data_IF_638665470191
#
_entry.id   IF_638665470191
#
_cell.length_a   1.000
_cell.length_b   1.000
_cell.length_c   1.000
_cell.angle_alpha   90.00
_cell.angle_beta   90.00
_cell.angle_gamma   90.00
#
_symmetry.space_group_name_H-M   'P 1'
#
loop_
_entity.id
_entity.type
_entity.pdbx_description
1 polymer ?
#
# COMPACT_ATOMS: atom_id res chain seq x y z
N UNK A 1 6.42 10.13 0.20
CA UNK A 1 7.32 9.20 0.79
C UNK A 1 8.09 9.22 1.65
N UNK A 2 8.18 8.99 2.46
CA UNK A 2 9.14 9.00 3.60
C UNK A 2 9.85 7.65 4.16
N UNK A 3 10.77 6.91 3.42
CA UNK A 3 10.81 5.37 3.75
C UNK A 3 11.27 5.42 4.95
N UNK A 4 11.42 4.23 5.70
CA UNK A 4 11.75 3.72 6.73
C UNK A 4 12.56 2.43 6.55
N UNK A 5 12.27 1.46 5.62
CA UNK A 5 12.63 0.75 5.23
C UNK A 5 12.54 -0.17 3.41
N UNK A 6 13.03 -0.39 2.90
CA UNK A 6 13.09 -0.78 1.22
C UNK A 6 12.80 0.60 0.22
N UNK A 7 12.38 0.39 -0.68
CA UNK A 7 12.02 1.53 -1.41
C UNK A 7 11.61 1.28 -2.76
N UNK A 8 10.50 2.04 -3.41
CA UNK A 8 10.15 1.75 -4.91
C UNK A 8 10.81 1.15 -5.47
N UNK A 9 11.26 -0.26 -5.84
CA UNK A 9 12.21 -0.76 -6.39
C UNK A 9 13.13 -1.29 -6.26
N UNK A 10 13.09 -1.45 -5.12
CA UNK A 10 14.10 -2.24 -4.37
C UNK A 10 13.00 -3.46 -3.98
N UNK A 11 13.35 -4.81 -4.26
CA UNK A 11 13.16 -5.69 -4.15
C UNK A 11 12.49 -6.30 -2.72
N UNK A 12 11.17 -6.63 -2.21
CA UNK A 12 10.92 -7.05 -0.88
C UNK A 12 9.77 -6.39 -0.16
N UNK A 13 9.94 -6.21 1.54
CA UNK A 13 9.02 -5.73 1.99
C UNK A 13 9.12 -4.30 2.22
N UNK A 14 8.45 -3.50 2.59
CA UNK A 14 8.56 -2.58 2.31
C UNK A 14 7.31 -1.12 3.59
N UNK A 15 8.49 -0.37 4.17
CA UNK A 15 7.63 0.71 5.19
C UNK A 15 7.76 1.59 5.01
N UNK A 16 6.80 2.70 4.81
CA UNK A 16 7.03 4.33 4.29
C UNK A 16 5.90 4.91 5.15
N UNK A 17 6.20 5.98 4.89
CA UNK A 17 4.99 7.06 5.60
C UNK A 17 4.60 7.90 4.31
N UNK A 18 3.69 7.91 3.86
CA UNK A 18 2.69 8.52 2.87
C UNK A 18 2.17 9.87 3.09
N UNK A 19 2.04 10.95 2.33
CA UNK A 19 1.54 12.23 2.19
C UNK A 19 0.86 12.68 1.19
N UNK A 20 -0.06 12.29 0.58
CA UNK A 20 -0.99 12.34 -0.56
C UNK A 20 -0.88 13.69 -1.02
N UNK A 21 -0.22 14.65 -1.91
CA UNK A 21 0.06 15.81 -2.36
C UNK A 21 -0.91 16.34 -3.68
N UNK A 22 -1.77 15.73 -3.84
CA UNK A 22 -3.10 16.04 -4.67
C UNK A 22 -4.28 15.05 -4.26
N UNK A 23 -5.33 15.77 -4.61
CA UNK A 23 -6.60 15.29 -3.88
C UNK A 23 -6.79 14.13 -4.56
N UNK A 24 -7.34 13.02 -4.38
CA UNK A 24 -8.02 12.12 -4.59
C UNK A 24 -9.24 12.43 -5.95
N UNK A 25 -9.89 13.39 -5.60
CA UNK A 25 -10.94 13.66 -6.60
C UNK A 25 -10.55 15.51 -6.52
N UNK A 26 -10.93 15.43 -8.16
CA UNK A 26 -10.64 16.97 -8.40
C UNK A 26 -11.35 17.64 -7.83
N UNK A 27 -11.33 19.27 -7.42
CA UNK A 27 -12.19 19.99 -6.37
C UNK A 27 -12.61 19.73 -5.13
N UNK A 28 -12.15 18.56 -4.66
CA UNK A 28 -12.39 18.18 -3.10
C UNK A 28 -10.92 17.83 -2.58
N UNK A 29 -11.81 18.30 -0.99
CA UNK A 29 -10.49 17.96 0.12
C UNK A 29 -10.37 16.73 0.33
N UNK A 30 -9.56 15.70 0.48
CA UNK A 30 -9.52 14.51 0.45
C UNK A 30 -9.66 14.04 2.04
N UNK A 31 -10.50 13.39 2.39
CA UNK A 31 -10.77 12.73 3.83
C UNK A 31 -9.41 12.15 4.67
N UNK A 32 -9.09 11.42 5.72
CA UNK A 32 -8.48 10.91 5.92
C UNK A 32 -8.68 9.15 5.46
N UNK A 33 -9.92 9.21 5.22
CA UNK A 33 -10.56 7.93 4.92
C UNK A 33 -9.83 7.52 3.75
N UNK A 34 -10.11 8.33 2.63
CA UNK A 34 -9.57 8.54 1.45
C UNK A 34 -8.08 8.21 1.09
N UNK A 35 -7.72 9.13 2.30
CA UNK A 35 -5.87 9.28 2.25
C UNK A 35 -5.68 7.52 2.60
N UNK A 36 -6.37 6.91 3.15
CA UNK A 36 -6.16 5.76 4.00
C UNK A 36 -6.20 4.74 2.95
N UNK A 37 -7.21 4.53 2.34
CA UNK A 37 -7.83 4.16 1.45
C UNK A 37 -6.62 3.56 -0.20
N UNK A 38 -6.04 5.64 -0.07
CA UNK A 38 -4.93 5.49 -1.34
C UNK A 38 -3.68 5.24 -0.95
N UNK A 39 -3.35 5.30 0.70
CA UNK A 39 -2.34 4.60 1.13
C UNK A 39 -2.08 2.59 0.68
N UNK A 40 -3.02 2.51 1.14
CA UNK A 40 -3.48 0.90 1.06
C UNK A 40 -3.21 0.56 -0.22
N UNK A 41 -4.03 1.20 -0.94
CA UNK A 41 -3.95 0.47 -2.69
C UNK A 41 -2.58 0.77 -3.17
N UNK A 42 -1.52 1.30 -1.90
CA UNK A 42 0.05 0.85 -3.24
C UNK A 42 0.39 0.18 -2.70
N UNK A 43 0.32 -0.87 -1.62
CA UNK A 43 0.88 -1.82 -0.75
C UNK A 43 1.43 -2.72 -1.68
N UNK A 44 1.05 -3.61 -2.94
CA UNK A 44 1.59 -4.38 -3.92
C UNK A 44 2.80 -3.57 -4.31
N UNK A 45 3.00 -2.11 -4.68
CA UNK A 45 3.82 -1.52 -5.16
C UNK A 45 5.10 -1.09 -4.23
N UNK A 46 4.57 -1.21 -2.32
CA UNK A 46 5.10 -0.98 -1.42
C UNK A 46 6.44 -2.12 -0.90
N UNK A 47 5.33 -3.24 -1.38
CA UNK A 47 5.79 -4.50 -1.04
C UNK A 47 6.65 -5.26 -2.48
N UNK A 48 6.67 -5.11 -3.28
CA UNK A 48 6.78 -5.55 -4.73
C UNK A 48 7.94 -6.42 -4.45
N UNK A 49 7.95 -8.21 -4.68
CA UNK A 49 9.37 -8.75 -4.27
C UNK A 49 10.21 -9.32 -6.17
N UNK A 50 9.74 -8.39 -6.94
CA UNK A 50 10.65 -8.15 -8.13
C UNK A 50 10.87 -6.62 -8.60
N UNK A 51 11.47 -6.73 -9.68
CA UNK A 51 12.08 -5.27 -9.92
C UNK A 51 10.37 -4.66 -10.93
N UNK A 52 10.00 -3.72 -10.41
CA UNK A 52 8.87 -3.31 -11.02
C UNK A 52 9.02 -2.58 -12.84
N UNK A 53 10.02 -2.28 -12.75
CA UNK A 53 10.40 -2.07 -14.17
C UNK A 53 10.25 -2.86 -15.55
N UNK A 54 10.51 -4.24 -14.75
CA UNK A 54 9.91 -5.72 -15.28
C UNK A 54 8.89 -6.35 -14.72
N UNK A 55 8.35 -6.36 -14.34
CA UNK A 55 7.23 -6.79 -14.03
C UNK A 55 5.89 -5.81 -13.15
N UNK A 56 4.56 -6.70 -13.61
CA UNK A 56 3.53 -6.17 -13.24
C UNK A 56 2.60 -6.66 -12.01
N UNK A 57 2.57 -5.87 -10.88
CA UNK A 57 1.75 -6.22 -9.57
C UNK A 57 0.08 -5.58 -9.62
N UNK A 58 -0.51 -6.32 -10.30
CA UNK A 58 -2.05 -5.98 -10.53
C UNK A 58 -2.76 -6.35 -9.22
N UNK A 59 -3.46 -5.76 -8.20
CA UNK A 59 -4.15 -6.05 -7.28
C UNK A 59 -6.08 -6.89 -7.88
N UNK A 60 -6.63 -7.69 -7.49
CA UNK A 60 -7.72 -8.22 -8.29
C UNK A 60 -8.95 -7.57 -7.13
N UNK A 61 -8.24 -7.44 -5.80
CA UNK A 61 -8.89 -6.90 -4.49
C UNK A 61 -7.87 -6.03 -3.46
N UNK A 62 -9.20 -5.44 -2.91
CA UNK A 62 -8.12 -4.70 -1.82
C UNK A 62 -9.41 -4.97 -0.93
N UNK A 63 -8.88 -5.12 0.49
CA UNK A 63 -9.68 -5.43 1.97
C UNK A 63 -9.17 -4.47 3.43
N UNK A 64 -9.60 -3.70 3.74
CA UNK A 64 -8.85 -3.14 4.85
C UNK A 64 -10.14 -3.68 5.86
N UNK A 65 -9.22 -3.97 7.23
CA UNK A 65 -9.88 -4.14 8.59
C UNK A 65 -9.51 -2.77 9.43
N UNK A 66 -10.36 -1.35 9.46
CA UNK A 66 -10.14 -0.60 10.35
C UNK A 66 -10.99 -0.73 11.62
N UNK A 67 -9.89 -0.61 12.93
CA UNK A 67 -10.13 -0.60 14.34
C UNK A 67 -10.72 0.92 14.70
N UNK A 68 -10.47 2.13 13.93
CA UNK A 68 -10.92 3.12 14.25
C UNK A 68 -10.83 4.19 13.34
N UNK A 69 -11.76 5.22 13.51
CA UNK A 69 -11.65 6.54 12.26
C UNK A 69 -10.24 6.40 12.24
N UNK A 70 -9.45 7.14 11.35
CA UNK A 70 -8.00 7.43 10.50
C UNK A 70 -7.53 8.77 11.18
N UNK A 71 -7.07 9.71 11.17
CA UNK A 71 -7.19 11.15 11.40
C UNK A 71 -5.65 11.38 10.53
N UNK A 72 -5.56 12.66 10.62
CA UNK A 72 -4.18 13.32 10.01
C UNK A 72 -4.02 13.49 8.73
N UNK A 73 -3.07 13.83 7.93
CA UNK A 73 -2.34 13.65 6.82
C UNK A 73 -1.47 12.67 6.33
N UNK A 74 -0.89 11.95 6.91
CA UNK A 74 0.51 11.18 7.14
C UNK A 74 -0.44 9.87 7.21
N UNK A 75 -0.03 9.00 6.60
CA UNK A 75 -0.74 7.05 6.38
C UNK A 75 0.70 6.85 6.07
N UNK A 76 0.94 5.78 7.52
CA UNK A 76 2.08 4.97 7.34
C UNK A 76 1.76 3.58 6.80
N UNK A 77 2.63 2.95 6.47
CA UNK A 77 2.49 1.46 5.97
C UNK A 77 3.40 0.54 5.87
N UNK A 78 3.42 -0.56 6.51
CA UNK A 78 3.88 -1.58 6.50
C UNK A 78 3.57 -2.80 5.94
N UNK A 79 4.25 -3.22 4.60
CA UNK A 79 3.46 -4.11 3.79
C UNK A 79 4.50 -5.34 3.37
N UNK A 80 4.16 -6.49 2.89
CA UNK A 80 4.71 -7.40 2.44
C UNK A 80 4.13 -8.33 1.41
N UNK A 81 4.60 -9.00 0.46
CA UNK A 81 4.22 -10.22 -0.77
C UNK A 81 4.31 -10.96 -0.10
N UNK A 82 3.74 -12.09 -0.84
CA UNK A 82 3.98 -13.38 -1.46
C UNK A 82 3.62 -13.94 -2.79
N UNK A 83 4.26 -14.19 -3.50
CA UNK A 83 4.08 -14.72 -5.02
C UNK A 83 4.13 -16.61 -5.32
N UNK A 84 3.15 -16.77 -5.18
CA UNK A 84 2.98 -18.14 -5.77
C UNK A 84 4.17 -18.41 -7.08
N UNK A 85 3.91 -20.06 -7.48
CA UNK A 85 4.71 -20.33 -8.79
C UNK A 85 4.10 -20.19 -9.96
N UNK A 86 2.42 -19.44 -10.21
CA UNK A 86 1.69 -19.26 -10.98
C UNK A 86 1.71 -17.99 -11.42
N UNK A 87 2.33 -17.10 -10.84
CA UNK A 87 2.19 -15.34 -10.85
C UNK A 87 0.90 -15.18 -9.99
N UNK A 88 0.65 -15.72 -9.03
CA UNK A 88 -0.96 -15.66 -8.16
C UNK A 88 -0.12 -15.29 -7.04
N UNK A 89 -0.52 -14.03 -5.96
CA UNK A 89 -0.13 -13.71 -5.02
C UNK A 89 -0.56 -13.02 -4.07
N UNK A 90 -0.43 -12.58 -2.82
CA UNK A 90 -0.80 -12.03 -2.19
C UNK A 90 0.22 -10.67 -1.26
N UNK A 91 -0.60 -9.83 -1.14
CA UNK A 91 -0.14 -8.69 -0.37
C UNK A 91 -0.68 -8.57 1.16
N UNK A 92 0.00 -8.31 2.25
CA UNK A 92 -0.38 -8.01 3.71
C UNK A 92 0.37 -6.87 4.14
N UNK A 93 -0.80 -6.27 4.81
CA UNK A 93 0.29 -4.67 5.39
C UNK A 93 -0.80 -3.97 6.85
N UNK A 94 -0.51 -3.78 7.29
CA UNK A 94 -0.74 -2.77 9.04
C UNK A 94 -0.34 -1.29 8.36
N UNK A 95 -1.59 -0.86 8.50
CA UNK A 95 -1.71 0.95 7.77
C UNK A 95 -1.72 1.73 9.50
N UNK A 96 -0.90 2.66 9.45
CA UNK A 96 -0.80 3.75 10.64
C UNK A 96 -1.16 5.15 10.24
N UNK A 97 -1.58 6.46 10.85
CA UNK A 97 -2.10 7.34 11.16
C UNK A 97 -1.19 8.19 11.95
N UNK A 98 -1.39 9.30 12.39
CA UNK A 98 -0.89 10.50 13.20
C UNK A 98 -1.27 9.48 14.27
N UNK A 99 -2.02 9.22 15.36
CA UNK A 99 -2.24 8.50 15.73
C UNK A 99 -1.87 7.13 16.64
N UNK A 100 -1.37 5.97 15.48
CA UNK A 100 -0.65 5.04 15.93
C UNK A 100 -1.31 4.09 14.48
N UNK A 101 -1.70 2.91 15.07
CA UNK A 101 -2.09 1.83 14.52
C UNK A 101 -3.40 1.84 14.35
N UNK A 102 -3.93 1.95 12.72
CA UNK A 102 -5.18 2.17 12.29
C UNK A 102 -6.00 0.63 12.00
N UNK A 103 -5.32 -0.10 11.54
CA UNK A 103 -5.77 -1.19 10.84
C UNK A 103 -4.79 -1.89 9.47
N UNK A 104 -5.91 -3.03 9.39
CA UNK A 104 -4.75 -3.66 8.31
C UNK A 104 -5.01 -3.67 6.53
N UNK A 105 -4.08 -4.00 5.83
CA UNK A 105 -4.50 -4.04 4.58
C UNK A 105 -4.18 -5.47 3.45
N UNK A 106 -5.39 -6.10 3.14
CA UNK A 106 -4.83 -7.29 2.04
C UNK A 106 -4.97 -7.04 0.91
N UNK A 107 -4.50 -7.38 0.11
CA UNK A 107 -4.67 -7.68 -1.29
C UNK A 107 -4.43 -8.78 -2.07
N UNK A 108 -5.36 -9.47 -3.14
CA UNK A 108 -4.78 -10.14 -3.83
C UNK A 108 -3.90 -9.96 -5.14
N UNK A 109 -3.33 -10.71 -5.47
CA UNK A 109 -2.35 -10.37 -6.54
C UNK A 109 -2.33 -11.09 -7.88
N UNK A 110 -2.31 -10.72 -9.24
CA UNK A 110 -1.50 -11.35 -10.45
C UNK A 110 -0.93 -10.53 -10.99
N UNK A 111 0.93 -11.29 -10.67
CA UNK A 111 1.99 -11.09 -11.00
C UNK A 111 2.46 -11.44 -12.56
N UNK A 112 3.01 -10.72 -13.27
CA UNK A 112 3.08 -10.90 -14.69
C UNK A 112 4.24 -9.92 -15.09
N UNK A 113 5.38 -10.47 -15.67
CA UNK A 113 6.14 -9.49 -16.73
C UNK A 113 5.41 -8.34 -17.76
N UNK A 114 5.74 -7.43 -18.23
CA UNK A 114 5.79 -5.98 -18.60
C UNK A 114 5.35 -6.40 -20.18
#
# INVERSE_FOLDING_TARGET
WRWLAGWLGEPGPGTAWVRARVPLVDGEESSAWQRLALVGDSANGIAAPLDVRKWLFVNTELTMHVHRPPVGEWIGIQAQSVVGPSGLGTVSGLVFDEAGHTGRVTQGLVVRPR
#
